data_IF_954693695618
#
_entry.id   IF_954693695618
#
_cell.length_a   1.000
_cell.length_b   1.000
_cell.length_c   1.000
_cell.angle_alpha   90.00
_cell.angle_beta   90.00
_cell.angle_gamma   90.00
#
_symmetry.space_group_name_H-M   'P 1'
#
loop_
_entity.id
_entity.type
_entity.pdbx_description
1 polymer ?
#
# COMPACT_ATOMS: atom_id res chain seq x y z
N UNK A 1 -13.93 13.02 -15.41
CA UNK A 1 -13.01 12.24 -14.73
C UNK A 1 -14.05 10.85 -15.02
N UNK A 2 -12.70 9.63 -15.11
CA UNK A 2 -13.14 8.18 -15.36
C UNK A 2 -14.33 8.08 -14.06
N UNK A 3 -15.57 7.84 -14.75
CA UNK A 3 -16.86 7.82 -13.69
C UNK A 3 -16.84 6.11 -12.92
N UNK A 4 -16.25 5.02 -13.61
CA UNK A 4 -15.87 4.13 -13.30
C UNK A 4 -14.82 3.49 -13.99
N UNK A 5 -14.24 2.21 -13.09
CA UNK A 5 -13.23 1.46 -14.13
C UNK A 5 -14.00 0.12 -14.45
N UNK A 6 -13.51 -0.47 -15.12
CA UNK A 6 -13.69 -1.93 -15.26
C UNK A 6 -13.45 -2.96 -14.39
N UNK A 7 -14.43 -4.05 -13.57
CA UNK A 7 -14.08 -4.79 -12.62
C UNK A 7 -12.46 -5.54 -13.03
N UNK A 8 -11.92 -5.64 -14.15
CA UNK A 8 -11.00 -6.55 -14.28
C UNK A 8 -10.00 -4.86 -13.74
N UNK A 9 -9.43 -3.80 -13.99
CA UNK A 9 -9.24 -3.14 -13.54
C UNK A 9 -8.86 -2.46 -11.86
N UNK A 10 -10.38 -2.69 -11.84
CA UNK A 10 -10.59 -2.53 -10.21
C UNK A 10 -10.04 -3.64 -9.27
N UNK A 11 -10.12 -5.24 -9.56
CA UNK A 11 -9.18 -6.19 -8.90
C UNK A 11 -7.80 -6.20 -8.99
N UNK A 12 -7.20 -5.58 -10.45
CA UNK A 12 -5.93 -5.98 -10.81
C UNK A 12 -5.15 -4.72 -10.07
N UNK A 13 -5.86 -3.59 -9.49
CA UNK A 13 -5.29 -2.58 -8.80
C UNK A 13 -5.69 -2.98 -7.22
N UNK A 14 -6.44 -3.32 -6.91
CA UNK A 14 -6.73 -3.75 -5.58
C UNK A 14 -5.75 -5.43 -4.85
N UNK A 15 -5.39 -5.76 -5.95
CA UNK A 15 -4.34 -7.18 -5.63
C UNK A 15 -2.81 -6.42 -4.72
N UNK A 16 -2.66 -5.61 -4.62
CA UNK A 16 -0.99 -5.34 -4.37
C UNK A 16 -1.85 -4.76 -2.67
N UNK A 17 -3.04 -5.08 -2.39
CA UNK A 17 -3.31 -4.34 -0.66
C UNK A 17 -3.21 -6.23 0.17
N UNK A 18 -4.11 -6.78 -1.02
CA UNK A 18 -4.44 -8.52 -0.52
C UNK A 18 -2.98 -8.64 -0.01
N UNK A 19 -2.10 -8.76 -1.46
CA UNK A 19 -0.69 -9.25 -1.20
C UNK A 19 0.35 -8.86 -0.20
N UNK A 20 0.09 -7.19 0.28
CA UNK A 20 0.63 -6.73 1.22
C UNK A 20 0.29 -7.23 3.26
N UNK A 21 -1.05 -7.44 2.65
CA UNK A 21 -2.00 -7.83 4.02
C UNK A 21 -1.46 -9.07 4.57
N UNK A 22 -1.55 -9.96 3.32
CA UNK A 22 -1.10 -11.70 3.64
C UNK A 22 0.23 -11.42 4.07
N UNK A 23 1.77 -11.00 4.00
CA UNK A 23 2.93 -10.47 4.20
C UNK A 23 2.64 -10.86 5.88
N UNK A 24 1.54 -10.06 6.63
CA UNK A 24 1.35 -10.00 8.22
C UNK A 24 1.64 -11.55 8.50
N UNK A 25 0.47 -12.17 7.87
CA UNK A 25 0.40 -13.63 8.18
C UNK A 25 1.81 -14.93 8.17
N UNK A 26 3.03 -14.72 7.29
CA UNK A 26 3.79 -15.22 7.08
C UNK A 26 5.03 -14.81 8.45
N UNK A 27 4.82 -13.15 8.18
CA UNK A 27 6.43 -12.73 9.04
C UNK A 27 6.15 -12.89 10.61
N UNK A 28 5.00 -13.58 11.02
CA UNK A 28 4.97 -14.18 12.79
C UNK A 28 5.02 -15.22 12.81
N UNK A 29 6.15 -16.17 12.23
CA UNK A 29 6.62 -17.34 12.08
C UNK A 29 5.22 -18.10 12.21
N UNK A 30 4.00 -17.54 12.07
CA UNK A 30 2.77 -18.73 12.38
C UNK A 30 2.53 -19.64 11.08
N UNK A 31 3.16 -19.58 10.38
CA UNK A 31 3.96 -20.43 8.71
C UNK A 31 4.72 -20.46 8.36
N UNK A 32 5.89 -21.62 8.86
CA UNK A 32 7.08 -21.27 8.34
C UNK A 32 7.39 -21.89 7.12
N UNK A 33 6.96 -20.62 5.74
CA UNK A 33 7.92 -21.12 4.43
C UNK A 33 9.12 -20.82 4.29
N UNK A 34 9.33 -21.49 3.40
CA UNK A 34 10.52 -21.88 3.00
C UNK A 34 11.20 -20.59 2.40
N UNK A 35 13.15 -20.00 2.87
CA UNK A 35 13.22 -18.78 2.94
C UNK A 35 12.74 -18.24 1.83
N UNK A 36 12.89 -19.01 0.53
CA UNK A 36 12.26 -18.44 -0.75
C UNK A 36 11.39 -18.01 -1.38
N UNK A 37 10.43 -18.39 -0.54
CA UNK A 37 8.95 -17.96 -0.57
C UNK A 37 8.98 -16.80 0.33
N UNK A 38 9.23 -16.92 1.35
CA UNK A 38 9.23 -15.58 2.72
C UNK A 38 9.30 -14.65 1.74
N UNK A 39 10.32 -14.25 1.38
CA UNK A 39 10.95 -13.11 0.60
C UNK A 39 10.15 -13.19 -0.80
N UNK A 40 9.64 -13.76 -1.49
CA UNK A 40 8.79 -13.53 -2.56
C UNK A 40 7.20 -13.04 -2.17
N UNK A 41 6.91 -13.74 -0.66
CA UNK A 41 5.76 -13.04 -0.26
C UNK A 41 5.74 -11.46 -0.09
N UNK A 42 6.97 -11.17 0.83
CA UNK A 42 7.31 -9.71 0.96
C UNK A 42 8.36 -8.63 -0.63
N UNK A 43 8.55 -8.94 -0.79
CA UNK A 43 9.40 -8.35 -2.21
C UNK A 43 7.93 -8.17 -3.24
N UNK A 44 7.38 -8.92 -3.10
CA UNK A 44 6.56 -8.93 -4.61
C UNK A 44 5.59 -7.77 -4.92
N UNK A 45 4.52 -7.93 -3.60
CA UNK A 45 3.53 -7.04 -3.34
C UNK A 45 4.23 -5.25 -3.31
N UNK A 46 5.30 -5.23 -2.19
CA UNK A 46 6.17 -3.95 -2.24
C UNK A 46 6.98 -3.16 -3.83
N UNK A 47 6.89 -4.28 -4.50
CA UNK A 47 7.91 -3.96 -5.67
C UNK A 47 6.68 -3.59 -6.57
N UNK A 48 5.61 -4.61 -6.49
CA UNK A 48 4.53 -4.26 -6.93
C UNK A 48 3.79 -2.59 -7.10
N UNK A 49 4.02 -2.16 -5.94
CA UNK A 49 3.64 -0.52 -5.68
C UNK A 49 4.84 0.48 -6.00
N UNK A 50 5.84 -0.02 -6.16
CA UNK A 50 7.05 0.94 -6.72
C UNK A 50 6.21 0.87 -8.55
N UNK A 51 6.29 -0.25 -8.84
CA UNK A 51 6.05 -0.31 -10.26
C UNK A 51 4.91 0.39 -10.47
N UNK A 52 3.97 0.23 -9.85
CA UNK A 52 2.28 0.70 -10.04
C UNK A 52 2.75 2.64 -9.96
N UNK A 53 3.97 2.80 -9.13
CA UNK A 53 4.10 4.75 -9.17
C UNK A 53 4.31 5.33 -10.57
N UNK A 54 5.19 3.77 -11.20
CA UNK A 54 6.58 4.25 -11.90
C UNK A 54 5.00 4.50 -13.08
N UNK A 55 3.79 3.32 -13.58
CA UNK A 55 2.84 3.10 -14.31
C UNK A 55 2.27 4.61 -14.28
N UNK A 56 1.51 4.92 -13.01
CA UNK A 56 0.78 6.49 -12.73
C UNK A 56 1.56 7.45 -13.20
N UNK A 57 3.19 7.59 -13.16
CA UNK A 57 3.70 8.78 -13.58
C UNK A 57 3.78 8.68 -15.24
N UNK A 58 3.67 7.43 -16.28
CA UNK A 58 3.73 7.90 -17.43
C UNK A 58 1.67 7.85 -17.90
N UNK A 59 1.19 7.58 -16.88
CA UNK A 59 -0.58 7.59 -17.07
C UNK A 59 -1.45 8.79 -17.08
N UNK A 60 -0.61 9.59 -16.16
CA UNK A 60 -0.72 10.82 -15.38
C UNK A 60 -2.10 10.72 -14.16
N UNK A 61 -1.21 9.95 -13.33
CA UNK A 61 -1.75 9.35 -11.73
C UNK A 61 -3.39 9.15 -12.31
N UNK A 62 -4.18 7.76 -12.88
CA UNK A 62 -5.17 7.13 -12.75
C UNK A 62 -5.57 7.00 -11.45
N UNK A 63 -6.81 7.02 -10.85
CA UNK A 63 -6.90 6.94 -9.86
C UNK A 63 -6.85 5.45 -9.33
N UNK A 64 -6.44 4.56 -9.68
CA UNK A 64 -5.91 3.15 -8.98
C UNK A 64 -4.48 3.16 -8.99
N UNK A 65 -3.70 4.06 -8.92
CA UNK A 65 -1.94 4.16 -9.39
C UNK A 65 -1.96 5.02 -7.67
N UNK A 66 -2.65 6.02 -7.40
CA UNK A 66 -3.10 6.89 -6.45
C UNK A 66 -2.08 5.99 -4.68
N UNK A 67 -2.54 4.86 -4.70
CA UNK A 67 -2.39 4.04 -3.54
C UNK A 67 -0.76 4.36 -3.58
N UNK A 68 -0.27 3.76 -4.87
CA UNK A 68 1.54 3.85 -4.85
C UNK A 68 2.12 5.23 -4.28
N UNK A 69 1.74 6.32 -4.52
CA UNK A 69 2.03 7.44 -4.39
C UNK A 69 2.23 7.62 -2.62
N UNK A 70 1.66 7.22 -1.74
CA UNK A 70 1.83 7.43 -0.39
C UNK A 70 2.04 6.22 0.01
N UNK A 71 2.14 4.89 -0.23
CA UNK A 71 2.68 4.17 -0.14
C UNK A 71 4.40 4.36 -0.57
N UNK A 72 4.68 4.31 -1.52
CA UNK A 72 5.99 4.54 -2.19
C UNK A 72 6.59 5.68 -0.83
N UNK A 73 6.47 7.14 -0.76
CA UNK A 73 6.96 7.55 0.09
C UNK A 73 6.62 7.49 1.49
N UNK A 74 5.91 7.31 2.22
CA UNK A 74 5.83 6.90 3.31
C UNK A 74 6.77 5.73 3.99
N UNK A 75 6.34 4.45 3.03
CA UNK A 75 6.84 3.15 3.09
C UNK A 75 8.81 3.37 3.40
N UNK A 76 9.40 4.08 2.09
CA UNK A 76 10.38 4.69 2.54
C UNK A 76 10.98 5.65 3.54
N UNK A 77 9.84 6.07 3.85
CA UNK A 77 10.07 7.07 5.42
C UNK A 77 10.11 5.97 6.94
N UNK A 78 9.13 5.27 6.68
CA UNK A 78 9.61 4.62 7.85
C UNK A 78 10.70 3.73 7.55
N UNK A 79 11.26 2.87 6.73
CA UNK A 79 12.47 2.40 6.25
C UNK A 79 13.60 2.90 6.89
N UNK A 80 13.52 4.64 6.92
CA UNK A 80 14.87 5.35 7.59
C UNK A 80 14.97 4.63 9.21
N UNK A 81 14.55 4.43 9.93
CA UNK A 81 14.50 4.23 11.02
C UNK A 81 14.49 2.58 10.91
N UNK A 82 15.04 1.76 10.19
CA UNK A 82 14.80 0.32 10.45
C UNK A 82 16.75 0.02 10.09
N UNK A 83 17.04 -0.76 10.52
CA UNK A 83 18.31 -1.22 11.01
C UNK A 83 18.16 -2.78 10.07
N UNK A 84 18.84 -3.06 9.40
CA UNK A 84 19.14 -4.06 8.61
C UNK A 84 20.20 -5.21 8.80
N UNK A 85 20.70 -5.79 9.54
CA UNK A 85 22.29 -5.88 9.78
C UNK A 85 22.96 -6.64 8.91
N UNK A 86 22.01 -7.76 7.86
CA UNK A 86 22.94 -8.21 6.49
C UNK A 86 23.11 -7.16 5.72
N UNK A 87 22.68 -5.91 5.44
CA UNK A 87 22.87 -4.57 4.18
C UNK A 87 23.83 -4.16 4.82
N UNK A 88 23.34 -3.41 6.07
CA UNK A 88 23.96 -2.35 6.91
C UNK A 88 25.46 -2.35 8.48
N UNK A 89 25.36 -3.90 8.28
CA UNK A 89 25.90 -4.22 9.86
C UNK A 89 25.61 -3.74 10.93
N UNK A 90 24.39 -3.57 10.88
CA UNK A 90 23.58 -3.66 12.51
C UNK A 90 23.02 -1.56 12.37
N UNK A 91 23.81 -0.76 11.24
CA UNK A 91 23.60 0.54 11.53
C UNK A 91 22.12 0.99 11.01
N UNK A 92 21.21 2.16 11.50
CA UNK A 92 19.81 2.26 10.49
C UNK A 92 20.16 2.42 9.23
N UNK A 93 19.33 2.41 8.28
CA UNK A 93 19.22 2.83 6.82
C UNK A 93 19.20 4.23 6.24
N UNK A 94 18.59 5.31 7.48
CA UNK A 94 18.71 6.88 7.69
C UNK A 94 18.09 6.85 5.73
N UNK A 95 18.96 8.38 4.99
CA UNK A 95 18.60 8.78 4.44
C UNK A 95 18.67 7.56 2.95
N UNK A 96 18.89 6.58 3.05
CA UNK A 96 19.35 5.60 1.88
C UNK A 96 18.10 4.99 2.06
N UNK A 97 17.29 4.57 2.91
CA UNK A 97 15.93 3.80 2.46
C UNK A 97 15.28 4.74 1.89
N UNK A 98 15.29 6.03 1.32
CA UNK A 98 14.97 6.91 0.23
C UNK A 98 15.44 6.42 -1.37
N UNK A 99 16.34 5.45 -1.33
CA UNK A 99 16.88 5.33 -2.70
C UNK A 99 15.89 4.36 -3.38
N UNK A 100 15.05 3.20 -2.81
CA UNK A 100 13.77 3.02 -3.76
C UNK A 100 13.15 3.96 -4.62
N UNK A 101 12.09 4.63 -3.46
CA UNK A 101 11.95 5.73 -4.06
C UNK A 101 12.29 6.95 -4.98
N UNK A 102 13.66 7.28 -4.65
CA UNK A 102 14.64 8.06 -5.76
C UNK A 102 14.81 6.91 -6.84
N UNK A 103 14.89 5.88 -7.04
CA UNK A 103 15.19 4.68 -8.41
C UNK A 103 14.30 5.38 -9.24
N UNK A 104 12.45 4.61 -8.44
CA UNK A 104 11.24 4.99 -8.91
C UNK A 104 10.81 6.27 -9.69
N UNK A 105 11.65 7.17 -8.90
CA UNK A 105 11.22 8.53 -9.58
C UNK A 105 12.46 8.93 -10.74
N UNK A 106 13.30 8.46 -10.84
CA UNK A 106 14.04 8.09 -11.83
C UNK A 106 13.83 7.68 -13.21
N UNK A 107 13.29 6.64 -12.86
CA UNK A 107 12.95 5.59 -14.19
C UNK A 107 11.33 6.20 -14.70
N UNK A 108 10.66 6.91 -13.42
CA UNK A 108 9.48 7.66 -14.29
C UNK A 108 10.33 8.79 -14.73
N UNK A 109 10.77 9.78 -14.47
CA UNK A 109 11.36 10.47 -15.23
C UNK A 109 12.14 10.64 -16.33
N UNK A 110 12.76 9.35 -16.85
CA UNK A 110 13.53 8.73 -17.66
C UNK A 110 12.24 8.40 -18.76
N UNK A 111 11.18 7.63 -18.48
CA UNK A 111 10.20 7.26 -19.28
C UNK A 111 9.46 8.08 -19.84
N UNK A 112 9.20 9.20 -18.81
CA UNK A 112 7.98 10.29 -19.19
C UNK A 112 8.87 11.54 -18.70
N UNK A 113 9.91 12.39 -19.50
CA UNK A 113 10.36 13.27 -19.02
C UNK A 113 9.24 14.24 -19.15
N UNK A 114 8.79 14.73 -17.79
CA UNK A 114 7.53 15.82 -17.81
C UNK A 114 7.22 15.99 -16.54
N UNK A 115 6.66 17.58 -16.20
CA UNK A 115 6.20 17.80 -14.56
C UNK A 115 4.48 17.65 -14.89
N UNK A 116 4.02 17.37 -15.95
CA UNK A 116 2.94 17.59 -16.17
C UNK A 116 1.89 16.06 -15.62
N UNK A 117 2.46 14.49 -15.33
CA UNK A 117 1.73 14.02 -14.27
C UNK A 117 1.75 14.46 -12.54
N UNK A 118 2.83 15.34 -12.07
CA UNK A 118 2.50 16.10 -10.66
C UNK A 118 1.46 17.12 -10.76
N UNK A 119 1.69 18.30 -12.07
CA UNK A 119 0.44 18.77 -12.21
C UNK A 119 -1.04 18.27 -12.24
N UNK A 120 -0.84 17.35 -13.04
CA UNK A 120 -2.65 16.82 -13.10
C UNK A 120 -2.65 16.13 -11.58
N UNK A 121 -1.75 15.39 -10.85
CA UNK A 121 -2.01 14.74 -9.86
C UNK A 121 -2.75 16.10 -8.72
N UNK A 122 -1.83 17.05 -8.83
CA UNK A 122 -2.33 18.01 -7.79
C UNK A 122 -3.72 19.08 -8.36
N UNK A 123 -4.33 19.00 -9.53
CA UNK A 123 -5.34 18.98 -10.16
C UNK A 123 -6.42 18.06 -9.77
N UNK A 124 -6.22 17.05 -9.65
CA UNK A 124 -7.13 15.67 -9.25
C UNK A 124 -7.19 15.66 -7.57
N UNK A 125 -6.30 16.14 -6.88
CA UNK A 125 -6.06 15.99 -5.44
C UNK A 125 -7.50 17.02 -5.46
N UNK A 126 -7.14 18.64 -5.91
CA UNK A 126 -8.14 19.94 -5.53
C UNK A 126 -9.13 19.37 -6.04
N UNK A 127 -9.66 18.61 -7.40
CA UNK A 127 -11.21 18.50 -7.46
C UNK A 127 -11.86 17.17 -6.50
N UNK A 128 -10.88 16.29 -6.26
CA UNK A 128 -11.13 15.45 -5.74
C UNK A 128 -10.49 14.70 -4.14
N UNK A 129 -11.20 15.60 -3.01
CA UNK A 129 -9.73 15.53 -1.66
C UNK A 129 -9.89 13.54 -0.93
N UNK A 130 -10.85 12.70 -1.78
CA UNK A 130 -10.61 11.42 -1.20
C UNK A 130 -9.73 11.09 -1.79
N UNK A 131 -8.28 10.98 -2.62
CA UNK A 131 -7.49 10.75 -3.21
C UNK A 131 -6.26 11.30 -2.10
N UNK A 132 -6.46 12.01 -1.11
CA UNK A 132 -5.59 12.04 -0.39
C UNK A 132 -6.08 11.10 0.52
N UNK A 133 -7.24 10.65 0.77
CA UNK A 133 -6.74 9.44 1.94
C UNK A 133 -6.95 8.53 1.23
N UNK A 134 -7.36 8.27 -0.32
CA UNK A 134 -6.59 6.87 -1.12
C UNK A 134 -5.20 6.90 -1.21
N UNK A 135 -4.53 7.21 -1.66
CA UNK A 135 -3.11 7.21 -1.06
C UNK A 135 -2.42 7.20 0.31
N UNK A 136 -3.36 7.41 1.38
CA UNK A 136 -2.76 7.11 2.57
C UNK A 136 -3.45 6.00 3.20
N UNK A 137 -4.22 5.12 2.26
CA UNK A 137 -4.78 3.84 2.56
C UNK A 137 -3.62 3.02 2.06
N UNK A 138 -2.86 3.00 0.81
CA UNK A 138 -2.02 2.41 0.30
C UNK A 138 -0.99 2.03 1.54
N UNK A 139 -0.65 2.63 2.67
CA UNK A 139 0.42 1.93 3.70
C UNK A 139 -0.62 1.24 4.79
N UNK A 140 -2.00 1.19 4.73
CA UNK A 140 -2.78 0.62 5.64
C UNK A 140 -2.44 -0.81 5.84
N UNK A 141 -2.03 -1.97 5.12
CA UNK A 141 -1.50 -2.78 5.65
C UNK A 141 -0.39 -3.31 6.25
N UNK A 142 0.51 -2.54 5.71
CA UNK A 142 2.06 -2.13 6.54
C UNK A 142 1.62 -1.68 7.69
N UNK A 143 0.72 -0.72 8.21
CA UNK A 143 0.17 -0.41 9.48
C UNK A 143 -0.61 -1.01 10.15
N UNK A 144 -1.19 -2.27 9.63
CA UNK A 144 -1.30 -3.28 10.51
C UNK A 144 0.07 -4.56 11.01
N UNK A 145 0.78 -4.71 9.98
CA UNK A 145 2.29 -4.89 10.25
C UNK A 145 2.57 -4.80 11.67
N UNK A 146 2.83 -3.11 11.68
CA UNK A 146 3.25 -2.77 12.24
C UNK A 146 2.75 -2.69 13.91
N UNK A 147 1.32 -2.30 14.20
CA UNK A 147 0.69 -2.81 15.56
C UNK A 147 0.55 -4.08 15.76
N UNK A 148 1.07 -5.53 14.55
CA UNK A 148 0.60 -6.40 15.79
C UNK A 148 2.31 -7.32 15.56
N UNK A 149 3.46 -6.13 15.53
CA UNK A 149 4.76 -7.10 15.19
C UNK A 149 5.37 -7.71 16.43
N UNK A 150 4.85 -7.40 18.00
CA UNK A 150 5.33 -7.56 18.86
C UNK A 150 3.99 -9.12 19.66
N UNK A 151 3.20 -9.24 18.76
CA UNK A 151 2.24 -10.16 19.34
C UNK A 151 2.02 -11.68 18.56
N UNK A 152 2.75 -12.76 19.33
CA UNK A 152 2.80 -13.52 18.85
C UNK A 152 1.90 -14.33 19.53
N UNK A 153 0.43 -14.69 18.65
CA UNK A 153 -0.70 -15.88 18.54
C UNK A 153 -1.20 -15.99 17.58
N UNK A 154 -1.38 -17.54 17.55
CA UNK A 154 -1.94 -18.22 16.02
C UNK A 154 -3.28 -17.56 15.96
N UNK A 155 -3.99 -17.54 16.90
CA UNK A 155 -5.17 -17.24 16.80
C UNK A 155 -5.69 -15.98 16.12
N UNK A 156 -4.49 -14.86 15.70
CA UNK A 156 -4.63 -13.59 15.42
C UNK A 156 -4.71 -14.11 13.54
N UNK A 157 -4.22 -15.17 13.14
CA UNK A 157 -4.15 -15.39 11.42
C UNK A 157 -6.01 -15.11 11.17
N UNK A 158 -7.02 -15.73 11.74
CA UNK A 158 -8.51 -15.41 11.20
C UNK A 158 -8.42 -13.62 11.21
N UNK A 159 -7.93 -13.53 11.99
CA UNK A 159 -8.42 -11.49 12.46
C UNK A 159 -7.70 -10.68 10.84
N UNK A 160 -6.26 -11.35 11.04
CA UNK A 160 -5.45 -10.41 9.80
C UNK A 160 -5.80 -10.95 8.22
N UNK A 161 -6.30 -12.48 7.93
CA UNK A 161 -7.29 -12.49 6.68
C UNK A 161 -8.36 -11.42 7.01
N UNK A 162 -9.18 -11.59 7.78
CA UNK A 162 -10.40 -10.69 7.76
C UNK A 162 -10.06 -8.73 7.95
N UNK A 163 -8.70 -8.70 8.53
CA UNK A 163 -8.89 -6.85 8.27
C UNK A 163 -7.91 -7.23 6.89
N UNK A 164 -7.18 -7.52 6.47
CA UNK A 164 -6.66 -7.55 4.81
C UNK A 164 -8.05 -8.25 3.50
N UNK A 165 -9.30 -8.94 4.04
CA UNK A 165 -10.47 -8.28 3.16
C UNK A 165 -10.92 -7.03 3.15
N UNK A 166 -11.06 -6.59 4.26
CA UNK A 166 -11.41 -5.52 4.79
C UNK A 166 -10.78 -4.90 4.21
N UNK A 167 -9.38 -4.48 4.26
CA UNK A 167 -8.62 -3.36 3.04
C UNK A 167 -8.50 -3.70 2.29
N UNK A 168 -8.50 -4.68 1.44
CA UNK A 168 -8.75 -4.51 -0.01
C UNK A 168 -10.24 -4.29 -0.49
N UNK A 169 -11.44 -4.78 0.23
CA UNK A 169 -12.50 -4.66 -0.54
C UNK A 169 -12.82 -3.08 -0.52
N UNK A 170 -12.39 -2.50 0.70
CA UNK A 170 -12.43 -0.97 1.19
C UNK A 170 -11.56 -0.29 -0.37
N UNK A 171 -10.39 -0.73 -0.50
CA UNK A 171 -10.01 -0.37 -1.84
C UNK A 171 -10.74 -0.53 -3.22
N UNK A 172 -10.99 -2.13 -3.61
CA UNK A 172 -11.65 -2.82 -5.17
C UNK A 172 -12.68 -1.71 -4.72
N UNK A 173 -13.83 -1.60 -3.75
CA UNK A 173 -14.70 -0.51 -3.75
C UNK A 173 -15.08 0.94 -4.65
N UNK A 174 -13.77 1.63 -3.79
CA UNK A 174 -13.24 2.59 -3.82
C UNK A 174 -13.31 3.13 -5.61
N UNK A 175 -12.37 2.09 -5.97
CA UNK A 175 -12.23 1.75 -7.65
C UNK A 175 -13.18 1.14 -8.47
N UNK A 176 -14.13 0.73 -7.80
CA UNK A 176 -15.29 0.23 -8.72
C UNK A 176 -16.94 1.05 -8.82
N UNK A 177 -17.27 1.79 -7.83
CA UNK A 177 -17.92 2.67 -7.85
C UNK A 177 -17.81 4.12 -8.64
N UNK A 178 -18.96 4.80 -8.71
CA UNK A 178 -19.28 5.73 -9.73
C UNK A 178 -19.72 6.53 -8.45
N UNK A 179 -20.32 6.39 -7.70
CA UNK A 179 -20.67 7.37 -6.60
C UNK A 179 -19.99 7.82 -5.35
N UNK A 180 -19.31 9.10 -5.41
CA UNK A 180 -18.22 9.60 -4.78
C UNK A 180 -18.94 9.43 -3.10
N UNK A 181 -19.86 9.23 -2.87
CA UNK A 181 -20.32 8.71 -1.54
C UNK A 181 -20.01 7.46 -0.89
N UNK A 182 -20.22 6.26 -2.12
CA UNK A 182 -19.77 5.33 -1.78
C UNK A 182 -18.45 4.81 -1.73
N UNK A 183 -17.72 5.71 -2.86
CA UNK A 183 -16.22 5.55 -2.69
C UNK A 183 -15.74 5.92 -1.50
N UNK A 184 -15.92 7.30 -1.03
CA UNK A 184 -15.51 7.78 0.13
C UNK A 184 -15.94 7.10 1.17
N UNK A 185 -16.90 6.41 1.37
CA UNK A 185 -17.45 5.33 2.71
C UNK A 185 -16.74 4.26 2.57
N UNK A 186 -16.41 3.43 1.86
CA UNK A 186 -15.86 2.84 1.63
C UNK A 186 -14.55 2.83 2.24
N UNK A 187 -13.56 3.86 1.80
CA UNK A 187 -12.36 3.92 2.47
C UNK A 187 -12.73 4.58 3.94
N UNK A 188 -13.45 4.91 4.03
CA UNK A 188 -13.39 5.49 5.59
C UNK A 188 -13.82 3.92 6.48
N UNK A 189 -14.53 3.05 6.11
CA UNK A 189 -14.94 2.10 6.44
C UNK A 189 -14.13 1.03 6.58
N UNK A 190 -13.31 1.11 5.71
CA UNK A 190 -11.98 0.14 5.42
C UNK A 190 -10.93 0.17 6.66
N UNK A 191 -10.79 1.60 6.74
CA UNK A 191 -9.80 2.64 7.87
C UNK A 191 -10.73 2.22 9.35
N UNK A 192 -11.80 2.36 9.37
CA UNK A 192 -12.18 2.13 10.53
C UNK A 192 -12.35 0.79 11.11
N UNK A 193 -12.98 -0.34 10.44
CA UNK A 193 -13.34 -1.79 10.95
C UNK A 193 -11.83 -2.25 10.95
N UNK A 194 -10.78 -1.79 10.26
CA UNK A 194 -9.56 -2.49 10.11
C UNK A 194 -8.47 -1.94 11.63
N UNK A 195 -8.53 -0.97 11.74
CA UNK A 195 -8.21 -0.01 13.08
C UNK A 195 -8.97 -0.82 14.46
N UNK A 196 -10.39 -0.46 14.46
CA UNK A 196 -11.22 -1.27 15.17
C UNK A 196 -10.90 -2.69 15.73
N UNK A 197 -10.90 -3.24 15.28
CA UNK A 197 -10.14 -5.24 14.89
C UNK A 197 -9.05 -5.08 15.36
N UNK A 198 -8.13 -4.18 14.80
CA UNK A 198 -6.74 -4.17 15.24
C UNK A 198 -6.67 -3.86 16.71
N UNK A 199 -7.32 -2.89 17.33
CA UNK A 199 -7.39 -2.22 18.79
C UNK A 199 -8.19 -3.87 19.68
N UNK A 200 -8.96 -4.01 19.32
CA UNK A 200 -10.03 -5.16 19.87
C UNK A 200 -8.93 -6.76 20.22
N UNK A 201 -8.41 -6.90 19.24
CA UNK A 201 -7.43 -7.75 18.79
C UNK A 201 -6.39 -7.56 19.92
N UNK A 202 -5.79 -6.80 20.39
CA UNK A 202 -4.52 -6.33 20.85
C UNK A 202 -4.76 -6.44 22.71
N UNK A 203 -6.56 -5.97 23.03
CA UNK A 203 -6.49 -5.99 24.48
C UNK A 203 -6.59 -7.34 24.83
#
# INVERSE_FOLDING_TARGET
MENNFSLRVSILSSLPFLFLGLIDIDSFDYVKLPLYLSGLVFFVPVISMFVLFVVGWIKEFPRWTIPSVGFCIIFSLLLMNVSIPSITGGTILGVWALLPFAMALIISIVLKPSLKPLKKLAERIKDDTSLIVFSLYGILPISVLMVFDEVSDIKLIPILIIITLIITLGAFFYLYSSKKIIRTSSLILGIIFSLFISIISII
#
